data_IF_594884171942
#
_entry.id   IF_594884171942
#
_cell.length_a   1.000
_cell.length_b   1.000
_cell.length_c   1.000
_cell.angle_alpha   90.00
_cell.angle_beta   90.00
_cell.angle_gamma   90.00
#
_symmetry.space_group_name_H-M   'P 1'
#
loop_
_entity.id
_entity.type
_entity.pdbx_description
1 polymer ?
#
# COMPACT_ATOMS: atom_id res chain seq x y z
N UNK A 1 12.97 -5.63 -12.01
CA UNK A 1 11.86 -4.80 -11.64
C UNK A 1 12.23 -3.24 -11.87
N UNK A 2 11.64 -2.89 -13.79
CA UNK A 2 11.49 -1.41 -13.73
C UNK A 2 9.94 -0.61 -13.65
N UNK A 3 10.13 0.21 -12.50
CA UNK A 3 9.08 0.39 -12.15
C UNK A 3 8.71 1.66 -13.21
N UNK A 4 9.48 2.51 -14.21
CA UNK A 4 9.27 3.51 -14.89
C UNK A 4 8.27 2.29 -15.77
N UNK A 5 8.66 1.30 -16.11
CA UNK A 5 7.78 0.26 -17.28
C UNK A 5 6.35 -0.08 -16.54
N UNK A 6 6.69 -0.38 -15.67
CA UNK A 6 5.14 -0.71 -14.54
C UNK A 6 4.02 0.32 -14.33
N UNK A 7 4.72 2.07 -14.31
CA UNK A 7 3.83 2.77 -13.83
C UNK A 7 3.60 3.27 -15.72
N UNK A 8 4.42 3.17 -16.99
CA UNK A 8 4.44 3.61 -18.40
C UNK A 8 2.96 2.76 -18.77
N UNK A 9 2.91 1.16 -18.36
CA UNK A 9 1.96 0.17 -18.80
C UNK A 9 0.85 0.63 -17.87
N UNK A 10 0.94 1.31 -17.37
CA UNK A 10 -0.59 1.77 -16.52
C UNK A 10 -1.31 3.22 -17.32
N UNK A 11 -0.51 3.57 -18.20
CA UNK A 11 -0.52 5.09 -19.49
C UNK A 11 -2.46 4.57 -20.01
N UNK A 12 -3.09 6.13 -19.33
CA UNK A 12 -4.46 5.70 -19.94
C UNK A 12 -5.52 6.57 -18.74
N UNK A 13 -6.72 6.07 -18.49
CA UNK A 13 -7.78 6.44 -17.57
C UNK A 13 -7.21 5.76 -16.25
N UNK A 14 -7.72 6.23 -15.09
CA UNK A 14 -8.02 5.69 -14.04
C UNK A 14 -8.53 4.57 -13.79
N UNK A 15 -9.45 4.06 -14.72
CA UNK A 15 -10.06 2.55 -14.64
C UNK A 15 -9.05 1.92 -15.19
N UNK A 16 -8.04 2.00 -15.90
CA UNK A 16 -7.04 1.23 -16.63
C UNK A 16 -6.05 0.55 -15.88
N UNK A 17 -5.90 1.49 -14.61
CA UNK A 17 -4.90 1.56 -13.90
C UNK A 17 -4.90 0.05 -13.22
N UNK A 18 -3.81 -0.50 -12.79
CA UNK A 18 -4.16 -1.56 -12.08
C UNK A 18 -4.20 -2.06 -10.32
N UNK A 19 -4.69 -1.05 -10.25
CA UNK A 19 -5.76 -0.88 -8.80
C UNK A 19 -7.18 -1.53 -8.84
N UNK A 20 -7.73 -1.12 -10.23
CA UNK A 20 -8.94 -2.21 -10.29
C UNK A 20 -9.02 -4.11 -10.57
N UNK A 21 -8.11 -4.03 -11.73
CA UNK A 21 -8.05 -5.84 -12.08
C UNK A 21 -7.01 -6.65 -11.30
N UNK A 22 -6.51 -5.96 -9.59
CA UNK A 22 -5.58 -6.65 -9.19
C UNK A 22 -6.40 -5.60 -7.95
N UNK A 23 -7.22 -5.61 -7.26
CA UNK A 23 -8.12 -4.73 -6.42
C UNK A 23 -7.73 -5.82 -5.07
N UNK A 24 -8.00 -6.95 -5.26
CA UNK A 24 -7.78 -7.97 -3.71
C UNK A 24 -6.25 -8.12 -3.51
N UNK A 25 -5.37 -7.89 -4.43
CA UNK A 25 -4.07 -7.85 -4.55
C UNK A 25 -3.58 -6.76 -3.67
N UNK A 26 -3.99 -5.33 -4.27
CA UNK A 26 -3.90 -3.99 -3.72
C UNK A 26 -4.53 -3.61 -2.33
N UNK A 27 -5.62 -4.42 -2.05
CA UNK A 27 -6.13 -4.75 -0.87
C UNK A 27 -5.17 -5.64 0.64
N UNK A 28 -4.83 -6.62 -0.18
CA UNK A 28 -3.98 -7.53 0.60
C UNK A 28 -2.50 -6.80 0.97
N UNK A 29 -2.02 -6.15 -0.22
CA UNK A 29 -0.83 -5.68 -0.04
C UNK A 29 -0.55 -4.19 1.10
N UNK A 30 -1.70 -3.72 0.72
CA UNK A 30 -1.70 -2.47 2.01
C UNK A 30 -2.35 -2.96 3.45
N UNK A 31 -2.84 -4.14 3.42
CA UNK A 31 -3.27 -4.25 4.81
C UNK A 31 -1.69 -5.19 5.53
N UNK A 32 -1.47 -5.75 4.34
CA UNK A 32 0.45 -6.08 4.80
C UNK A 32 1.16 -5.35 4.76
N UNK A 33 1.05 -4.48 4.32
CA UNK A 33 2.06 -3.41 4.57
C UNK A 33 1.95 -2.48 5.79
N UNK A 34 0.61 -2.50 6.72
CA UNK A 34 0.50 -2.07 7.84
C UNK A 34 0.93 -2.80 8.80
N UNK A 35 0.79 -4.06 8.59
CA UNK A 35 1.44 -5.41 9.44
C UNK A 35 2.59 -5.37 9.77
N UNK A 36 3.48 -4.75 8.35
CA UNK A 36 5.06 -5.12 8.38
C UNK A 36 5.29 -3.65 8.77
N UNK A 37 4.78 -2.57 9.35
CA UNK A 37 4.74 -1.34 9.82
C UNK A 37 4.78 -1.75 11.24
N UNK A 38 4.40 -2.57 11.80
CA UNK A 38 3.78 -2.72 13.19
C UNK A 38 2.67 -1.76 13.85
N UNK A 39 2.36 -1.16 13.06
CA UNK A 39 0.97 -0.24 13.19
C UNK A 39 -0.27 -0.89 13.69
N UNK A 40 -0.98 -0.75 14.59
CA UNK A 40 -2.26 -0.93 14.75
C UNK A 40 -3.15 -0.65 13.34
N UNK A 41 -3.96 -2.12 13.40
CA UNK A 41 -4.18 -2.72 14.04
C UNK A 41 -3.23 -4.33 14.90
N UNK A 42 -2.32 -4.33 13.95
CA UNK A 42 -0.83 -5.27 14.11
C UNK A 42 -0.26 -5.20 14.89
N UNK A 43 -0.61 -4.15 15.41
CA UNK A 43 0.93 -4.23 17.09
C UNK A 43 0.76 -4.72 17.63
N UNK A 44 1.23 -5.72 17.72
CA UNK A 44 1.60 -6.99 18.74
C UNK A 44 2.89 -6.60 19.78
N UNK A 45 3.89 -5.54 18.88
CA UNK A 45 5.02 -5.39 19.94
C UNK A 45 4.90 -4.15 20.91
N UNK A 46 4.11 -3.16 20.56
CA UNK A 46 3.38 -2.34 21.47
C UNK A 46 2.66 -2.88 22.60
N UNK A 47 1.77 -3.51 22.03
CA UNK A 47 0.87 -4.19 23.30
C UNK A 47 1.45 -4.89 24.15
N UNK A 48 2.57 -5.47 23.96
CA UNK A 48 3.18 -6.09 25.43
C UNK A 48 3.65 -4.61 25.68
N UNK A 49 4.22 -4.08 25.74
CA UNK A 49 4.64 -2.46 26.42
C UNK A 49 3.61 -1.94 27.18
N UNK A 50 2.31 -1.84 27.52
CA UNK A 50 1.51 -1.60 27.74
C UNK A 50 1.40 -2.21 29.54
N UNK A 51 2.32 -3.54 29.49
CA UNK A 51 2.39 -3.92 30.73
C UNK A 51 3.47 -4.19 31.66
N UNK A 52 4.70 -4.25 30.49
CA UNK A 52 5.89 -4.13 30.75
C UNK A 52 7.08 -3.02 30.02
N UNK A 53 6.70 -2.04 29.55
CA UNK A 53 7.14 -1.00 28.28
C UNK A 53 7.94 -1.57 27.36
N UNK A 54 7.80 -2.78 27.49
CA UNK A 54 8.15 -3.62 25.79
C UNK A 54 9.80 -3.36 25.51
N UNK A 55 9.67 -3.00 23.99
CA UNK A 55 11.30 -2.65 23.95
C UNK A 55 11.85 -1.43 24.39
N UNK A 56 10.88 -0.28 24.89
CA UNK A 56 11.28 0.93 25.38
C UNK A 56 12.49 0.28 26.69
N UNK A 57 12.17 -0.59 27.39
CA UNK A 57 12.82 -1.46 28.74
C UNK A 57 14.32 -1.01 28.39
N UNK A 58 14.83 -1.83 27.32
CA UNK A 58 16.02 -1.96 26.26
C UNK A 58 17.01 -0.94 25.44
N UNK A 59 15.99 0.24 24.73
CA UNK A 59 16.40 0.70 23.77
C UNK A 59 15.79 2.33 24.52
N UNK A 60 16.22 2.87 25.00
CA UNK A 60 16.19 4.56 25.25
C UNK A 60 16.90 5.24 24.76
N UNK A 61 16.39 6.61 24.70
CA UNK A 61 17.14 7.76 23.97
C UNK A 61 17.63 7.94 22.64
N UNK A 62 18.64 7.92 22.15
CA UNK A 62 18.86 7.90 20.54
C UNK A 62 18.43 6.78 19.82
N UNK A 63 18.50 5.62 20.27
CA UNK A 63 18.22 4.15 20.42
C UNK A 63 16.88 4.08 19.50
N UNK A 64 15.88 4.58 20.85
CA UNK A 64 14.79 4.73 20.49
C UNK A 64 13.95 5.49 19.39
N UNK A 65 14.82 6.49 19.34
CA UNK A 65 14.53 7.46 18.33
C UNK A 65 14.48 6.81 16.69
N UNK A 66 15.40 6.16 16.32
CA UNK A 66 16.42 5.55 15.43
C UNK A 66 15.41 4.30 15.15
N UNK A 67 14.41 3.96 16.15
CA UNK A 67 13.55 2.65 15.63
C UNK A 67 12.04 3.37 15.25
N UNK A 68 11.82 4.76 15.71
CA UNK A 68 10.88 5.29 15.06
C UNK A 68 11.06 5.79 13.95
N UNK A 69 12.04 6.43 13.69
CA UNK A 69 12.22 6.90 11.98
C UNK A 69 12.52 5.86 11.26
N UNK A 70 12.79 4.63 11.84
CA UNK A 70 13.00 3.35 10.41
C UNK A 70 11.25 3.04 10.40
N UNK A 71 10.50 3.00 11.73
CA UNK A 71 8.74 2.83 11.21
C UNK A 71 8.45 4.08 10.27
N UNK A 72 8.35 5.39 10.17
CA UNK A 72 8.18 5.96 9.72
C UNK A 72 8.55 6.04 8.11
N UNK A 73 9.68 6.16 7.96
CA UNK A 73 10.42 5.74 7.03
C UNK A 73 9.61 4.25 6.16
N UNK A 74 9.29 3.29 6.60
CA UNK A 74 8.90 2.22 6.08
C UNK A 74 7.44 2.37 5.52
N UNK A 75 6.63 3.33 6.81
CA UNK A 75 5.23 3.80 6.06
C UNK A 75 5.67 4.05 4.63
N UNK A 76 6.24 5.38 5.01
CA UNK A 76 6.44 6.15 3.66
C UNK A 76 6.93 5.20 2.70
N UNK A 77 7.85 4.63 2.68
CA UNK A 77 8.17 3.40 1.70
C UNK A 77 6.61 2.66 1.18
N UNK A 78 6.21 2.15 1.57
CA UNK A 78 4.88 1.03 1.25
C UNK A 78 3.95 1.88 0.85
N UNK A 79 3.46 2.94 1.03
CA UNK A 79 3.07 3.92 0.90
C UNK A 79 3.72 4.68 -0.99
N UNK A 80 4.69 4.93 -1.13
CA UNK A 80 4.94 4.87 -2.21
C UNK A 80 5.05 4.03 -3.01
N UNK A 81 5.23 2.81 -2.96
CA UNK A 81 5.08 1.79 -3.61
C UNK A 81 4.00 1.46 -4.26
N UNK A 82 2.99 1.46 -3.03
CA UNK A 82 1.42 1.31 -3.06
C UNK A 82 1.46 2.21 -4.33
N UNK A 83 1.23 3.54 -4.46
CA UNK A 83 1.36 4.30 -5.44
C UNK A 83 1.93 3.75 -6.53
N UNK A 84 3.35 3.72 -6.54
CA UNK A 84 3.72 2.69 -8.12
C UNK A 84 2.82 1.68 -8.90
N UNK A 85 2.82 0.95 -8.37
CA UNK A 85 2.32 -0.55 -8.53
C UNK A 85 0.94 -0.08 -8.56
N UNK A 86 0.47 0.57 -8.32
CA UNK A 86 -1.43 0.16 -8.34
C UNK A 86 -2.02 1.57 -8.81
N UNK A 87 -1.64 2.16 -8.57
CA UNK A 87 -2.27 4.08 -9.07
C UNK A 87 -1.71 4.23 -10.23
N UNK A 88 -0.68 4.06 -10.75
CA UNK A 88 -0.16 5.02 -12.01
C UNK A 88 1.22 5.65 -11.13
N UNK A 89 1.69 5.86 -10.07
CA UNK A 89 2.51 6.52 -9.79
C UNK A 89 2.38 8.16 -10.31
N UNK A 90 3.48 8.75 -11.01
CA UNK A 90 3.21 10.20 -11.59
C UNK A 90 2.11 10.16 -12.23
N UNK A 91 1.20 9.69 -13.05
CA UNK A 91 0.00 9.62 -13.54
C UNK A 91 -1.02 10.25 -13.29
N UNK A 92 -1.72 11.15 -14.00
CA UNK A 92 -2.70 12.09 -13.53
C UNK A 92 -3.80 11.10 -13.93
N UNK A 93 -4.67 11.67 -12.85
CA UNK A 93 -6.13 10.69 -12.61
C UNK A 93 -6.58 11.25 -13.65
N UNK A 94 -6.90 12.16 -14.46
CA UNK A 94 -7.20 13.15 -14.95
C UNK A 94 -7.17 13.25 -16.27
N UNK A 95 -5.98 12.79 -16.79
CA UNK A 95 -5.44 12.17 -18.12
C UNK A 95 -6.49 12.20 -19.50
N UNK A 96 -7.85 11.12 -18.95
CA UNK A 96 -9.04 10.87 -20.04
C UNK A 96 -9.85 11.80 -19.73
N UNK A 97 -9.88 12.82 -19.53
CA UNK A 97 -11.38 13.85 -19.23
C UNK A 97 -10.44 15.19 -20.21
N UNK A 98 -11.31 15.21 -21.49
CA UNK A 98 -11.04 16.29 -22.42
C UNK A 98 -10.86 17.94 -21.48
N UNK A 99 -11.80 18.00 -20.87
CA UNK A 99 -11.64 19.36 -19.87
C UNK A 99 -10.40 19.86 -19.52
N UNK A 100 -9.79 18.93 -18.70
CA UNK A 100 -9.17 18.92 -17.46
C UNK A 100 -7.58 18.30 -18.04
N UNK A 101 -7.48 17.52 -19.26
CA UNK A 101 -5.95 17.27 -19.92
C UNK A 101 -5.33 18.05 -19.87
N UNK A 102 -5.71 19.20 -20.80
CA UNK A 102 -4.75 20.18 -21.24
C UNK A 102 -4.72 21.05 -20.23
N UNK A 103 -5.12 20.68 -18.38
CA UNK A 103 -4.31 21.70 -17.61
C UNK A 103 -3.10 20.96 -17.10
N UNK A 104 -2.60 21.62 -16.49
CA UNK A 104 -1.70 21.57 -15.18
C UNK A 104 -1.88 19.93 -14.55
N UNK A 105 -3.39 19.86 -14.26
CA UNK A 105 -3.72 18.74 -13.51
C UNK A 105 -4.13 17.30 -14.32
N UNK A 106 -4.06 17.73 -15.63
CA UNK A 106 -3.77 17.06 -16.80
C UNK A 106 -2.30 15.60 -17.03
N UNK A 107 -1.34 17.26 -16.67
CA UNK A 107 0.15 16.56 -16.91
C UNK A 107 0.51 15.92 -15.88
N UNK A 108 1.24 14.47 -16.17
CA UNK A 108 1.62 13.57 -14.98
C UNK A 108 2.70 14.28 -14.62
N UNK A 109 3.04 14.17 -12.94
CA UNK A 109 4.50 14.71 -12.78
C UNK A 109 4.25 14.40 -11.26
N UNK A 110 5.86 14.74 -10.55
CA UNK A 110 6.29 14.40 -9.05
C UNK A 110 5.01 15.10 -7.92
N UNK A 111 4.00 15.96 -8.40
CA UNK A 111 3.11 16.46 -7.84
C UNK A 111 2.15 15.90 -7.63
N UNK A 112 1.31 14.55 -8.62
CA UNK A 112 0.60 13.79 -8.18
C UNK A 112 1.06 11.86 -7.84
N UNK A 113 2.61 11.83 -7.68
CA UNK A 113 2.88 11.14 -6.76
C UNK A 113 2.59 10.99 -5.57
N UNK A 114 3.28 12.48 -5.17
CA UNK A 114 3.47 12.93 -3.86
C UNK A 114 1.67 13.05 -2.90
N UNK A 115 1.38 13.65 -3.94
CA UNK A 115 -0.48 13.45 -3.21
C UNK A 115 -0.90 11.80 -3.77
N UNK A 116 -0.65 11.29 -4.06
CA UNK A 116 -1.41 9.71 -3.65
C UNK A 116 -0.20 8.85 -2.86
N UNK A 117 0.51 9.43 -2.66
CA UNK A 117 1.62 8.87 -1.49
C UNK A 117 0.92 9.48 -0.08
N UNK A 118 0.64 10.64 0.20
CA UNK A 118 0.49 11.40 1.11
C UNK A 118 -1.35 10.70 1.67
N UNK A 119 -2.01 10.29 0.54
CA UNK A 119 -3.41 9.95 0.84
C UNK A 119 -3.48 8.45 1.47
N UNK A 120 -2.01 7.26 1.22
CA UNK A 120 -1.76 6.49 1.64
C UNK A 120 -1.33 6.24 2.86
N UNK A 121 -0.61 7.30 3.22
CA UNK A 121 0.01 7.45 4.52
C UNK A 121 -0.92 7.96 5.43
N UNK A 122 -2.35 9.34 5.32
CA UNK A 122 -3.50 9.30 5.63
C UNK A 122 -4.05 8.12 5.77
N UNK A 123 -4.37 6.85 5.42
CA UNK A 123 -4.71 5.94 5.23
C UNK A 123 -4.62 5.20 6.43
N UNK A 124 -2.73 4.77 6.57
CA UNK A 124 -2.34 4.05 7.75
C UNK A 124 -2.77 4.64 9.04
N UNK A 125 -3.11 6.17 8.77
CA UNK A 125 -3.34 6.98 9.99
C UNK A 125 -4.98 6.43 9.97
N UNK A 126 -5.86 6.62 9.18
CA UNK A 126 -7.32 6.33 9.79
C UNK A 126 -7.32 4.64 9.99
N UNK A 127 -6.53 3.90 9.54
CA UNK A 127 -6.47 2.53 9.79
C UNK A 127 -5.83 1.94 11.78
N UNK A 128 -5.44 2.81 11.92
CA UNK A 128 -4.48 3.32 13.33
C UNK A 128 -6.34 3.45 13.93
N UNK A 129 -6.86 4.85 13.62
CA UNK A 129 -7.53 5.12 13.79
C UNK A 129 -9.32 4.22 14.34
N UNK A 130 -8.99 3.47 13.76
CA UNK A 130 -10.56 3.08 13.14
C UNK A 130 -10.61 1.87 13.88
N UNK A 131 -9.39 1.13 13.50
CA UNK A 131 -9.65 -0.81 13.81
C UNK A 131 -9.36 -0.95 15.37
N UNK A 132 -9.79 -1.90 16.12
CA UNK A 132 -9.14 -2.40 17.04
C UNK A 132 -7.48 -3.47 17.12
N UNK A 133 -7.40 -3.68 18.26
CA UNK A 133 -6.07 -4.31 17.90
C UNK A 133 -6.45 -5.92 18.12
N UNK A 134 -5.47 -6.05 16.79
CA UNK A 134 -5.80 -7.97 16.95
C UNK A 134 -4.91 -8.37 17.66
N UNK A 135 -5.12 -9.97 17.92
CA UNK A 135 -4.17 -10.57 18.66
C UNK A 135 -3.61 -11.85 17.80
N UNK A 136 -2.63 -12.08 18.22
CA UNK A 136 -1.32 -12.77 17.27
C UNK A 136 -2.07 -13.85 16.34
N UNK A 137 -3.06 -14.79 17.30
CA UNK A 137 -3.33 -15.91 16.82
C UNK A 137 -4.75 -15.24 15.17
N UNK A 138 -4.90 -14.24 15.33
CA UNK A 138 -6.03 -13.84 14.07
C UNK A 138 -5.15 -13.36 13.28
N UNK A 139 -4.26 -12.33 13.42
CA UNK A 139 -3.07 -12.18 12.48
C UNK A 139 -2.60 -13.36 11.78
N UNK A 140 -1.93 -14.29 12.66
CA UNK A 140 -1.92 -15.54 11.94
C UNK A 140 -2.68 -16.26 10.79
N UNK A 141 -3.75 -16.35 11.49
CA UNK A 141 -5.03 -16.96 11.01
C UNK A 141 -5.37 -16.13 9.73
N UNK A 142 -5.49 -15.07 9.52
CA UNK A 142 -5.49 -13.93 8.51
C UNK A 142 -4.77 -14.10 7.44
N UNK A 143 -3.41 -14.32 7.58
CA UNK A 143 -2.17 -14.30 6.52
C UNK A 143 -2.45 -15.54 6.19
N UNK A 144 -2.24 -16.92 6.36
CA UNK A 144 -2.02 -18.09 6.28
C UNK A 144 -3.44 -18.63 5.42
N UNK A 145 -4.87 -18.29 6.09
CA UNK A 145 -5.77 -18.63 5.24
C UNK A 145 -6.55 -17.98 4.84
N UNK A 146 -6.14 -17.06 4.57
CA UNK A 146 -6.81 -15.64 4.34
C UNK A 146 -6.00 -15.13 3.13
N UNK A 147 -5.15 -14.68 3.37
CA UNK A 147 -4.51 -13.61 2.25
C UNK A 147 -3.69 -14.43 1.10
N UNK A 148 -3.09 -15.90 1.82
CA UNK A 148 -2.12 -16.70 0.89
C UNK A 148 -2.80 -17.08 -0.03
N UNK A 149 -4.13 -18.12 0.09
CA UNK A 149 -5.26 -18.57 -0.55
C UNK A 149 -5.80 -17.56 -1.67
N UNK A 150 -6.43 -16.67 -1.36
CA UNK A 150 -6.57 -15.18 -2.16
C UNK A 150 -5.33 -14.94 -3.08
N UNK A 151 -4.11 -14.50 -2.85
CA UNK A 151 -3.10 -14.02 -3.23
C UNK A 151 -2.93 -15.19 -4.70
N UNK A 152 -2.64 -16.50 -4.30
CA UNK A 152 -2.58 -17.85 -5.31
C UNK A 152 -3.73 -17.53 -6.00
N UNK A 153 -4.91 -17.99 -5.80
CA UNK A 153 -6.17 -17.76 -6.71
C UNK A 153 -5.94 -16.69 -7.88
N UNK A 154 -6.14 -15.65 -7.18
CA UNK A 154 -5.91 -14.31 -7.62
C UNK A 154 -4.46 -14.02 -9.20
N UNK A 155 -3.47 -14.42 -8.93
CA UNK A 155 -2.44 -14.40 -9.71
C UNK A 155 -2.70 -15.19 -10.50
N UNK A 156 -3.59 -16.98 -10.85
CA UNK A 156 -3.95 -17.24 -12.08
C UNK A 156 -4.94 -16.81 -12.82
N UNK A 157 -5.82 -16.23 -11.62
CA UNK A 157 -6.99 -15.46 -12.50
C UNK A 157 -6.45 -14.23 -13.27
N UNK A 158 -5.63 -13.66 -12.81
CA UNK A 158 -5.30 -12.55 -13.87
C UNK A 158 -3.87 -12.71 -14.65
N UNK A 159 -3.77 -14.24 -14.61
CA UNK A 159 -2.58 -14.70 -15.96
C UNK A 159 -3.95 -14.92 -16.65
N UNK A 160 -4.91 -15.70 -16.53
CA UNK A 160 -5.82 -16.27 -17.84
C UNK A 160 -6.35 -14.93 -18.47
N UNK A 161 -7.23 -13.38 -17.61
CA UNK A 161 -7.26 -12.77 -18.30
C UNK A 161 -6.17 -11.94 -19.16
N UNK A 162 -4.40 -11.56 -18.48
CA UNK A 162 -4.08 -11.03 -19.66
C UNK A 162 -3.42 -12.22 -20.79
N UNK A 163 -4.07 -13.94 -20.90
CA UNK A 163 -3.54 -14.65 -21.76
C UNK A 163 -4.82 -14.52 -23.05
N UNK A 164 -6.16 -13.73 -22.01
CA UNK A 164 -7.41 -14.02 -22.86
C UNK A 164 -7.27 -12.03 -23.82
N UNK A 165 -6.19 -11.26 -23.31
CA UNK A 165 -6.46 -9.62 -23.92
C UNK A 165 -7.02 -8.71 -23.22
N UNK A 166 -7.73 -9.12 -21.70
CA UNK A 166 -7.90 -8.25 -21.07
C UNK A 166 -7.68 -6.97 -20.34
N UNK A 167 -6.55 -7.25 -20.18
CA UNK A 167 -5.16 -6.31 -19.54
C UNK A 167 -4.31 -6.10 -20.97
N UNK A 168 -5.02 -5.00 -21.07
CA UNK A 168 -3.87 -4.18 -22.43
C UNK A 168 -2.94 -4.79 -23.10
N UNK A 169 -2.62 -5.03 -24.08
CA UNK A 169 -1.56 -5.14 -24.97
C UNK A 169 -0.79 -3.90 -24.81
#
# INVERSE_FOLDING_TARGET
LNLTAIVEAQSGNILTWYWLPLLPLFVIYFVSGVAETNRAPFDVAEGESEIVAGFHVEYSGAGFAVFFLAEYANMILISALASLLFMGGWLSPFAGIPVLGDTILGEGGVHWFLLKTVVFCFLFLWFRATFPRYRYDQIMRLGWKVFIPITIVWIMVAGVFRVMGWFGG
#
